data_IF_714367110027
#
_entry.id   IF_714367110027
#
_cell.length_a   1.000
_cell.length_b   1.000
_cell.length_c   1.000
_cell.angle_alpha   90.00
_cell.angle_beta   90.00
_cell.angle_gamma   90.00
#
_symmetry.space_group_name_H-M   'P 1'
#
loop_
_entity.id
_entity.type
_entity.pdbx_description
1 polymer ?
#
# COMPACT_ATOMS: atom_id res chain seq x y z
N UNK A 1 -18.52 -20.09 -17.11
CA UNK A 1 -19.23 -19.82 -17.83
C UNK A 1 -18.97 -18.71 -18.84
N UNK A 2 -19.90 -18.32 -19.82
CA UNK A 2 -19.50 -18.08 -20.77
C UNK A 2 -19.88 -16.23 -20.27
N UNK A 3 -18.80 -15.63 -20.52
CA UNK A 3 -19.20 -13.78 -20.15
C UNK A 3 -19.95 -13.05 -20.80
N UNK A 4 -21.29 -12.86 -20.25
CA UNK A 4 -22.10 -12.06 -21.17
C UNK A 4 -21.59 -9.80 -21.28
N UNK A 5 -21.58 -9.76 -22.37
CA UNK A 5 -21.16 -8.06 -22.24
C UNK A 5 -22.49 -7.71 -22.92
N UNK A 6 -23.25 -6.75 -21.94
CA UNK A 6 -24.29 -5.81 -22.41
C UNK A 6 -24.34 -5.44 -24.39
N UNK A 7 -24.99 -5.09 -24.43
CA UNK A 7 -24.80 -4.05 -26.06
C UNK A 7 -24.10 -3.19 -25.96
N UNK A 8 -24.03 -2.11 -25.17
CA UNK A 8 -23.28 -0.86 -24.94
C UNK A 8 -21.95 -1.08 -24.76
N UNK A 9 -21.49 -2.25 -23.84
CA UNK A 9 -19.82 -3.16 -23.82
C UNK A 9 -19.63 -3.60 -25.03
N UNK A 10 -20.68 -4.18 -25.38
CA UNK A 10 -20.10 -5.19 -26.98
C UNK A 10 -19.56 -4.04 -28.10
N UNK A 11 -20.86 -2.95 -28.16
CA UNK A 11 -20.37 -2.00 -29.32
C UNK A 11 -19.19 -0.95 -28.74
N UNK A 12 -18.58 -0.81 -27.70
CA UNK A 12 -17.54 -0.17 -27.24
C UNK A 12 -16.23 -0.98 -27.84
N UNK A 13 -16.36 -2.45 -27.22
CA UNK A 13 -15.33 -3.87 -27.25
C UNK A 13 -15.02 -3.51 -28.66
N UNK A 14 -15.97 -3.10 -29.96
CA UNK A 14 -15.86 -3.14 -31.22
C UNK A 14 -15.06 -2.03 -31.91
N UNK A 15 -15.08 -0.45 -30.83
CA UNK A 15 -14.45 0.47 -31.46
C UNK A 15 -12.59 0.41 -31.62
N UNK A 16 -11.95 1.03 -32.66
CA UNK A 16 -10.73 0.71 -32.77
C UNK A 16 -10.33 1.89 -32.15
N UNK A 17 -10.22 2.16 -30.96
CA UNK A 17 -9.83 3.55 -30.08
C UNK A 17 -9.42 3.48 -28.92
N UNK A 18 -8.97 4.56 -28.15
CA UNK A 18 -8.12 4.15 -26.83
C UNK A 18 -9.28 3.28 -25.76
N UNK A 19 -10.42 3.30 -25.61
CA UNK A 19 -11.87 3.10 -25.09
C UNK A 19 -12.40 1.48 -25.51
N UNK A 20 -12.45 1.76 -26.78
CA UNK A 20 -12.35 -0.02 -27.15
C UNK A 20 -11.67 -0.33 -26.72
N UNK A 21 -10.19 -0.64 -26.96
CA UNK A 21 -8.99 -1.44 -26.54
C UNK A 21 -9.32 -1.42 -24.94
N UNK A 22 -9.82 -0.63 -24.20
CA UNK A 22 -9.76 -0.65 -23.01
C UNK A 22 -10.72 -2.40 -22.45
N UNK A 23 -11.43 -1.83 -23.07
CA UNK A 23 -13.01 -2.33 -22.94
C UNK A 23 -12.69 -4.30 -23.22
N UNK A 24 -11.52 -4.11 -24.57
CA UNK A 24 -11.44 -5.52 -24.81
C UNK A 24 -10.60 -5.77 -23.74
N UNK A 25 -9.59 -5.60 -23.12
CA UNK A 25 -8.51 -5.76 -22.39
C UNK A 25 -9.72 -6.05 -20.70
N UNK A 26 -10.36 -5.57 -20.56
CA UNK A 26 -11.71 -5.83 -19.17
C UNK A 26 -12.31 -7.64 -20.15
N UNK A 27 -12.64 -7.41 -20.98
CA UNK A 27 -13.30 -8.17 -21.04
C UNK A 27 -12.53 -9.53 -21.53
N UNK A 28 -11.29 -9.26 -21.80
CA UNK A 28 -10.83 -10.81 -21.93
C UNK A 28 -10.41 -10.85 -20.74
N UNK A 29 -10.04 -10.35 -19.64
CA UNK A 29 -9.99 -10.56 -18.69
C UNK A 29 -10.56 -11.08 -17.66
N UNK A 30 -11.83 -10.64 -17.60
CA UNK A 30 -13.12 -11.20 -16.89
C UNK A 30 -13.32 -12.93 -17.52
N UNK A 31 -13.24 -13.45 -19.28
CA UNK A 31 -13.25 -14.62 -19.20
C UNK A 31 -12.14 -15.52 -18.71
N UNK A 32 -10.86 -14.97 -18.67
CA UNK A 32 -9.76 -15.53 -18.08
C UNK A 32 -9.89 -15.66 -16.25
N UNK A 33 -10.80 -14.88 -15.96
CA UNK A 33 -10.95 -14.87 -14.53
C UNK A 33 -12.46 -16.24 -14.26
N UNK A 34 -12.99 -16.40 -15.48
CA UNK A 34 -14.41 -16.63 -15.15
C UNK A 34 -15.50 -16.02 -14.73
N UNK A 35 -15.37 -14.66 -14.54
CA UNK A 35 -16.56 -13.83 -14.59
C UNK A 35 -17.87 -13.82 -15.36
N UNK A 36 -19.17 -14.04 -14.82
CA UNK A 36 -20.19 -14.20 -15.77
C UNK A 36 -20.25 -12.61 -16.95
N UNK A 37 -20.15 -11.88 -15.85
CA UNK A 37 -19.91 -10.37 -16.99
C UNK A 37 -19.78 -9.40 -16.17
N UNK A 38 -19.75 -8.30 -16.37
CA UNK A 38 -18.64 -6.96 -16.10
C UNK A 38 -20.26 -5.91 -14.78
N UNK A 39 -19.16 -5.11 -13.92
CA UNK A 39 -20.18 -4.64 -13.22
C UNK A 39 -19.49 -3.28 -13.33
N UNK A 40 -20.67 -1.69 -12.70
CA UNK A 40 -20.06 -1.18 -12.75
C UNK A 40 -19.19 -0.45 -11.82
N UNK A 41 -17.89 0.16 -11.80
CA UNK A 41 -17.62 0.60 -10.57
C UNK A 41 -17.75 1.92 -10.23
N UNK A 42 -17.33 2.79 -8.98
CA UNK A 42 -17.44 4.19 -8.93
C UNK A 42 -16.47 5.28 -9.04
N UNK A 43 -15.56 4.09 -8.90
CA UNK A 43 -13.77 4.84 -8.68
C UNK A 43 -12.84 4.45 -9.11
N UNK A 44 -11.81 4.29 -8.94
CA UNK A 44 -10.23 4.09 -9.70
C UNK A 44 -9.15 4.08 -8.89
N UNK A 45 -8.14 3.71 -8.17
CA UNK A 45 -6.61 4.25 -8.09
C UNK A 45 -5.99 3.05 -8.91
N UNK A 46 -4.93 4.00 -9.66
CA UNK A 46 -4.23 3.35 -10.52
C UNK A 46 -2.97 2.56 -10.07
N UNK A 47 -2.38 1.62 -10.25
CA UNK A 47 -1.17 0.92 -10.16
C UNK A 47 -0.28 1.50 -10.75
N UNK A 48 -0.50 1.59 -11.57
CA UNK A 48 0.12 1.01 -13.38
C UNK A 48 0.98 2.73 -13.61
N UNK A 49 1.11 3.38 -12.43
CA UNK A 49 1.90 4.29 -12.98
C UNK A 49 3.30 4.34 -12.43
N UNK A 50 3.73 3.18 -11.88
CA UNK A 50 5.39 2.81 -11.87
C UNK A 50 5.73 2.65 -12.92
N UNK A 51 6.86 3.23 -12.98
CA UNK A 51 8.21 2.80 -14.26
C UNK A 51 8.88 1.52 -14.01
N UNK A 52 8.34 0.38 -14.40
CA UNK A 52 8.68 -1.30 -14.64
C UNK A 52 9.36 -1.43 -15.84
N UNK A 53 9.11 -0.63 -16.55
CA UNK A 53 10.26 -0.52 -18.54
C UNK A 53 9.39 -0.34 -19.46
N UNK A 54 9.72 -0.64 -20.43
CA UNK A 54 9.12 0.89 -21.44
C UNK A 54 7.63 0.63 -22.14
N UNK A 55 7.15 -0.49 -21.95
CA UNK A 55 5.82 -1.44 -22.28
C UNK A 55 4.72 -0.57 -21.33
N UNK A 56 5.02 0.12 -20.18
CA UNK A 56 3.88 0.59 -19.38
C UNK A 56 3.54 2.06 -19.80
N UNK A 57 4.58 2.51 -20.50
CA UNK A 57 4.87 3.94 -21.16
C UNK A 57 4.09 3.91 -22.25
N UNK A 58 4.48 2.71 -23.28
CA UNK A 58 4.14 2.72 -24.44
C UNK A 58 2.38 2.46 -23.90
N UNK A 59 2.31 1.83 -23.57
CA UNK A 59 0.44 1.23 -23.37
C UNK A 59 -0.50 2.61 -22.83
N UNK A 60 0.05 3.32 -21.87
CA UNK A 60 -0.53 4.48 -21.33
C UNK A 60 -0.47 5.79 -22.56
N UNK A 61 0.73 5.92 -23.40
CA UNK A 61 0.68 6.55 -24.58
C UNK A 61 -0.70 6.00 -25.49
N UNK A 62 -0.62 5.05 -26.08
CA UNK A 62 -1.49 4.36 -26.81
C UNK A 62 -2.28 4.52 -26.19
N UNK A 63 -3.16 4.82 -25.36
CA UNK A 63 -4.39 4.83 -25.04
C UNK A 63 -4.93 6.35 -25.06
N UNK A 64 -3.72 7.54 -24.80
CA UNK A 64 -3.79 8.67 -25.21
C UNK A 64 -4.19 9.21 -26.82
N UNK A 65 -3.04 8.40 -27.12
CA UNK A 65 -3.55 9.16 -28.54
C UNK A 65 -4.89 8.43 -29.30
N UNK A 66 -5.09 7.50 -28.74
CA UNK A 66 -6.49 6.77 -29.16
C UNK A 66 -7.72 7.13 -28.47
N UNK A 67 -7.71 8.35 -27.31
CA UNK A 67 -8.29 9.61 -27.65
C UNK A 67 -8.76 9.18 -26.32
N UNK A 68 -8.08 7.98 -25.49
CA UNK A 68 -9.50 7.60 -24.05
C UNK A 68 -9.13 8.28 -23.11
N UNK A 69 -10.38 8.59 -21.99
CA UNK A 69 -10.34 9.21 -20.64
C UNK A 69 -11.24 8.42 -19.66
N UNK A 70 -10.41 8.46 -18.23
CA UNK A 70 -11.05 7.67 -17.41
C UNK A 70 -12.80 8.46 -17.42
N UNK A 71 -13.84 6.96 -17.39
CA UNK A 71 -14.94 7.77 -16.84
C UNK A 71 -15.33 7.64 -16.11
N UNK A 72 -14.48 7.22 -14.97
CA UNK A 72 -14.97 7.32 -13.17
C UNK A 72 -14.00 8.23 -12.91
N UNK A 73 -14.27 8.92 -11.16
CA UNK A 73 -13.18 9.38 -10.52
C UNK A 73 -12.12 8.47 -10.09
N UNK A 74 -10.45 9.10 -10.79
CA UNK A 74 -9.37 7.56 -10.63
C UNK A 74 -8.28 8.86 -10.58
N UNK A 75 -7.99 8.13 -8.89
CA UNK A 75 -6.45 8.67 -8.60
C UNK A 75 -5.42 7.98 -8.51
N UNK A 76 -4.10 8.70 -8.71
CA UNK A 76 -2.79 7.72 -8.92
C UNK A 76 -1.90 7.23 -7.83
N UNK A 77 -1.72 5.83 -8.06
CA UNK A 77 -0.51 5.75 -6.56
C UNK A 77 0.74 6.55 -7.26
N UNK A 78 1.78 5.88 -6.17
CA UNK A 78 3.03 6.55 -6.48
C UNK A 78 3.44 6.43 -8.19
N UNK A 79 4.51 7.57 -8.48
CA UNK A 79 4.91 7.09 -9.86
C UNK A 79 6.29 7.46 -9.66
N UNK A 80 6.98 7.08 -10.58
CA UNK A 80 8.45 6.89 -10.59
C UNK A 80 9.62 7.87 -10.22
N UNK A 81 8.79 9.09 -9.87
CA UNK A 81 9.12 10.43 -9.93
C UNK A 81 9.14 11.25 -8.93
N UNK A 82 9.81 11.40 -8.18
CA UNK A 82 9.39 13.02 -7.28
C UNK A 82 9.27 14.36 -8.19
N UNK A 83 8.09 14.58 -8.40
CA UNK A 83 7.63 16.07 -8.72
C UNK A 83 7.65 17.67 -7.97
N UNK A 84 7.76 16.85 -6.97
CA UNK A 84 7.72 18.15 -6.10
C UNK A 84 8.80 18.78 -5.53
N UNK A 85 10.27 18.06 -5.83
CA UNK A 85 11.08 18.14 -5.84
C UNK A 85 12.16 18.64 -4.08
N UNK A 86 11.40 17.14 -3.62
CA UNK A 86 12.05 17.18 -2.27
C UNK A 86 13.13 16.03 -1.87
N UNK A 87 13.23 15.17 -2.58
CA UNK A 87 14.38 14.62 -2.90
C UNK A 87 14.57 13.99 -4.69
N UNK A 88 15.77 13.60 -4.52
CA UNK A 88 17.16 13.79 -5.50
C UNK A 88 16.31 12.26 -6.15
N UNK A 89 15.94 11.96 -7.48
CA UNK A 89 16.46 11.17 -7.80
C UNK A 89 17.44 10.77 -8.71
N UNK A 90 17.99 10.04 -8.53
CA UNK A 90 18.72 8.82 -9.34
C UNK A 90 18.87 8.20 -10.90
N UNK A 91 17.72 8.00 -10.90
CA UNK A 91 17.25 7.50 -12.19
C UNK A 91 17.45 8.63 -13.49
N UNK A 92 18.60 7.43 -14.15
CA UNK A 92 19.24 8.32 -15.12
C UNK A 92 18.15 8.05 -16.87
N UNK A 93 18.51 9.01 -17.69
CA UNK A 93 18.21 9.12 -19.14
C UNK A 93 18.78 7.24 -19.67
N UNK A 94 18.59 7.01 -20.42
CA UNK A 94 16.63 7.10 -21.10
C UNK A 94 15.71 6.97 -20.10
N UNK A 95 15.81 6.27 -19.14
CA UNK A 95 14.54 5.60 -18.35
C UNK A 95 14.05 6.87 -17.34
N UNK A 96 14.69 7.60 -17.26
CA UNK A 96 13.92 9.27 -16.33
C UNK A 96 12.76 9.95 -17.29
N UNK A 97 13.32 9.82 -19.02
CA UNK A 97 12.38 10.13 -20.15
C UNK A 97 11.20 9.44 -20.49
N UNK A 98 11.45 8.48 -20.26
CA UNK A 98 10.40 7.07 -20.18
C UNK A 98 9.24 7.68 -18.46
N UNK A 99 9.61 7.40 -17.62
CA UNK A 99 8.83 7.34 -16.15
C UNK A 99 8.46 8.80 -16.40
N UNK A 100 8.72 10.31 -16.65
CA UNK A 100 8.04 11.33 -17.10
C UNK A 100 7.07 11.22 -18.25
N UNK A 101 7.26 10.88 -18.87
CA UNK A 101 6.31 10.36 -20.14
C UNK A 101 4.87 9.52 -19.72
N UNK A 102 5.40 8.54 -19.06
CA UNK A 102 4.42 7.59 -18.48
C UNK A 102 3.45 8.46 -17.29
N UNK A 103 4.14 8.95 -16.33
CA UNK A 103 3.10 10.00 -15.41
C UNK A 103 2.46 10.95 -16.23
N UNK A 104 2.74 11.79 -17.49
CA UNK A 104 2.46 12.75 -18.41
C UNK A 104 1.22 12.07 -18.79
N UNK A 105 1.12 10.58 -19.42
CA UNK A 105 -0.02 9.65 -20.59
C UNK A 105 -1.06 9.77 -19.32
N UNK A 106 -0.61 9.37 -17.81
CA UNK A 106 -1.78 9.15 -16.96
C UNK A 106 -2.58 10.29 -16.36
N UNK A 107 -1.47 11.41 -16.44
CA UNK A 107 -2.58 12.82 -16.55
C UNK A 107 -3.33 13.01 -17.32
N UNK A 108 -2.85 13.20 -18.50
CA UNK A 108 -3.66 13.27 -20.00
C UNK A 108 -5.29 12.41 -20.00
N UNK A 109 -5.20 11.15 -19.85
CA UNK A 109 -6.00 10.04 -19.68
C UNK A 109 -7.37 10.68 -18.72
N UNK A 110 -6.85 12.14 -17.98
CA UNK A 110 -7.75 12.64 -16.85
C UNK A 110 -7.40 12.09 -15.36
N UNK A 111 -6.33 11.34 -15.09
CA UNK A 111 -6.45 11.12 -13.39
C UNK A 111 -5.70 12.42 -12.48
N UNK A 112 -6.14 12.41 -11.47
CA UNK A 112 -5.80 12.71 -10.17
C UNK A 112 -4.95 12.55 -9.50
N UNK A 113 -3.75 13.37 -9.69
CA UNK A 113 -2.51 13.38 -9.53
C UNK A 113 -2.12 13.31 -8.00
N UNK A 114 -3.01 12.58 -7.37
CA UNK A 114 -2.20 12.03 -5.53
C UNK A 114 -1.35 11.48 -5.28
N UNK A 115 -0.24 10.36 -6.31
CA UNK A 115 0.75 10.40 -6.37
C UNK A 115 1.00 9.99 -4.61
N UNK A 116 0.26 8.75 -4.14
CA UNK A 116 0.22 7.91 -3.32
C UNK A 116 -0.56 6.90 -2.86
N UNK A 117 0.43 6.23 -2.59
CA UNK A 117 -0.65 4.26 -1.96
C UNK A 117 -0.96 4.46 -0.94
N UNK A 118 -1.51 5.63 -0.04
CA UNK A 118 -2.11 5.60 0.83
C UNK A 118 -3.46 6.97 0.20
N UNK A 119 -4.35 6.39 -0.52
CA UNK A 119 -5.31 7.13 -1.05
C UNK A 119 -6.47 7.74 -0.77
N UNK A 120 -6.93 6.91 0.33
CA UNK A 120 -7.89 6.79 1.91
C UNK A 120 -7.52 8.34 2.41
N UNK A 121 -6.12 8.44 2.79
CA UNK A 121 -5.53 8.96 3.58
C UNK A 121 -5.79 11.46 2.47
N UNK A 122 -5.91 10.55 1.72
CA UNK A 122 -5.81 11.87 0.53
C UNK A 122 -7.83 12.30 0.25
N UNK A 123 -8.48 11.67 0.94
CA UNK A 123 -9.94 11.76 0.98
C UNK A 123 -10.46 10.96 -0.06
N UNK A 124 -9.91 9.93 -0.67
CA UNK A 124 -10.60 8.98 -1.50
C UNK A 124 -11.23 7.84 -0.97
N UNK A 125 -12.03 8.21 -0.35
CA UNK A 125 -12.69 6.72 0.67
C UNK A 125 -14.00 6.43 0.07
N UNK A 126 -14.40 5.41 -0.83
CA UNK A 126 -15.23 5.06 -1.20
C UNK A 126 -16.45 4.56 -0.16
N UNK A 127 -17.50 4.12 -0.31
CA UNK A 127 -18.42 4.32 0.28
C UNK A 127 -18.62 2.36 0.71
N UNK A 128 -19.05 2.01 1.94
CA UNK A 128 -19.03 0.55 2.16
C UNK A 128 -20.20 0.09 1.28
N UNK A 129 -19.62 -0.88 1.08
CA UNK A 129 -20.34 -1.77 -0.39
C UNK A 129 -19.79 -1.43 -2.00
N UNK A 130 -19.55 -0.62 -2.14
CA UNK A 130 -19.27 -0.33 -3.59
C UNK A 130 -17.96 -0.58 -4.00
N UNK A 131 -18.01 -1.17 -5.33
CA UNK A 131 -17.52 -1.59 -6.94
C UNK A 131 -16.35 -0.70 -6.94
N UNK A 132 -15.18 -0.74 -6.66
CA UNK A 132 -13.73 0.09 -7.21
C UNK A 132 -13.17 -0.74 -7.84
N UNK A 133 -12.03 -0.06 -8.47
CA UNK A 133 -10.77 -0.41 -9.37
C UNK A 133 -9.66 0.03 -8.91
N UNK A 134 -9.04 -0.65 -7.67
CA UNK A 134 -7.75 -0.15 -6.87
C UNK A 134 -7.22 -1.49 -7.19
N UNK A 135 -5.80 -0.80 -7.48
CA UNK A 135 -4.73 -1.83 -7.79
C UNK A 135 -3.33 -2.52 -6.94
N UNK A 136 -3.55 -1.17 -6.16
CA UNK A 136 -1.96 -0.94 -5.01
C UNK A 136 -2.54 -1.76 -4.07
N UNK A 137 -1.16 -2.91 -3.69
CA UNK A 137 -1.80 -3.74 -2.85
C UNK A 137 -2.53 -3.44 -0.78
N UNK A 138 -2.04 -2.29 -0.63
CA UNK A 138 -2.24 -1.77 0.84
C UNK A 138 -3.29 -1.43 0.63
N UNK A 139 -3.56 -0.61 -0.69
CA UNK A 139 -4.84 0.36 -0.66
C UNK A 139 -6.03 -1.16 -1.08
N UNK A 140 -6.03 -1.32 -1.61
CA UNK A 140 -7.02 -2.63 -1.81
C UNK A 140 -7.55 -3.48 -0.52
N UNK A 141 -6.13 -3.63 0.13
CA UNK A 141 -6.36 -4.17 1.67
C UNK A 141 -7.24 -3.33 2.31
N UNK A 142 -6.67 -2.00 2.43
CA UNK A 142 -7.79 -1.10 3.28
C UNK A 142 -9.10 -0.71 2.67
N UNK A 143 -9.15 -0.64 1.44
CA UNK A 143 -10.32 -0.88 0.82
C UNK A 143 -11.82 -1.69 1.47
N UNK A 144 -10.77 -2.81 1.07
CA UNK A 144 -12.00 -4.23 1.27
C UNK A 144 -12.42 -4.32 2.63
N UNK A 145 -11.03 -3.96 3.81
CA UNK A 145 -10.90 -4.55 5.24
C UNK A 145 -11.56 -3.44 6.06
N UNK A 146 -10.94 -2.00 6.05
CA UNK A 146 -11.35 -0.69 6.74
C UNK A 146 -12.40 0.07 6.22
N UNK A 147 -12.36 0.17 4.59
CA UNK A 147 -13.89 0.86 4.01
C UNK A 147 -15.00 0.00 3.71
N UNK A 148 -14.65 -1.26 3.43
CA UNK A 148 -15.70 -2.40 3.49
C UNK A 148 -16.14 -1.87 2.01
N UNK A 149 -15.70 -1.56 1.31
CA UNK A 149 -16.00 -1.53 -0.60
C UNK A 149 -15.25 -2.21 -0.80
N UNK A 150 -15.22 -2.74 -2.62
CA UNK A 150 -15.08 -3.95 -3.01
C UNK A 150 -14.05 -4.08 -4.07
N UNK A 151 -13.25 -4.41 -3.96
CA UNK A 151 -11.70 -4.63 -5.13
C UNK A 151 -10.85 -5.84 -5.11
N UNK A 152 -10.65 -6.30 -6.28
CA UNK A 152 -9.68 -7.44 -6.65
C UNK A 152 -8.69 -6.62 -6.75
N UNK A 153 -7.47 -7.45 -6.41
CA UNK A 153 -6.09 -6.89 -6.86
C UNK A 153 -5.88 -7.10 -8.20
N UNK A 154 -6.49 -5.99 -9.05
CA UNK A 154 -5.78 -5.67 -10.25
C UNK A 154 -4.48 -5.45 -10.40
N UNK A 155 -3.91 -5.88 -12.22
CA UNK A 155 -2.65 -5.70 -12.13
C UNK A 155 -2.58 -4.19 -13.53
N UNK A 156 -1.64 -3.80 -13.30
CA UNK A 156 -0.92 -2.26 -13.70
C UNK A 156 -1.75 -1.80 -15.22
N UNK A 157 -2.17 -2.57 -16.37
CA UNK A 157 -3.08 -2.26 -17.16
C UNK A 157 -4.31 -2.86 -16.99
N UNK A 158 -4.72 -3.48 -16.17
CA UNK A 158 -6.48 -3.68 -16.10
C UNK A 158 -7.20 -2.65 -14.85
N UNK A 159 -6.26 -2.43 -14.17
CA UNK A 159 -7.00 -1.04 -13.01
C UNK A 159 -7.19 0.34 -13.92
N UNK A 160 -6.71 0.96 -15.13
CA UNK A 160 -7.12 2.21 -15.91
C UNK A 160 -7.81 1.25 -16.92
N UNK A 161 -7.79 0.30 -17.60
CA UNK A 161 -8.88 -0.15 -18.53
C UNK A 161 -10.29 0.08 -17.56
N UNK A 162 -10.12 -0.40 -16.21
CA UNK A 162 -11.65 -1.14 -15.44
C UNK A 162 -11.60 0.76 -15.44
N UNK A 163 -11.29 1.59 -14.89
CA UNK A 163 -11.27 3.00 -15.37
C UNK A 163 -11.87 3.92 -16.31
N UNK A 164 -11.15 3.58 -17.43
CA UNK A 164 -11.83 4.23 -19.01
C UNK A 164 -13.05 3.68 -19.64
N UNK A 165 -13.31 2.34 -18.70
CA UNK A 165 -14.77 1.28 -18.89
C UNK A 165 -15.42 1.74 -18.07
N UNK A 166 -15.21 2.64 -16.77
CA UNK A 166 -16.26 2.15 -15.67
C UNK A 166 -16.90 1.16 -15.46
N UNK A 167 -15.82 -0.26 -15.84
CA UNK A 167 -16.47 -1.40 -15.71
C UNK A 167 -15.21 -2.33 -15.14
N UNK A 168 -15.61 -3.42 -14.25
CA UNK A 168 -14.87 -4.33 -13.95
C UNK A 168 -15.28 -6.03 -13.88
N UNK A 169 -14.48 -6.82 -13.90
CA UNK A 169 -14.78 -8.29 -14.14
C UNK A 169 -15.80 -8.54 -12.45
N UNK A 170 -16.65 -9.17 -13.04
CA UNK A 170 -17.85 -10.03 -11.98
C UNK A 170 -17.45 -10.54 -11.01
N UNK A 171 -16.18 -10.84 -10.12
CA UNK A 171 -15.30 -11.71 -9.56
C UNK A 171 -14.41 -11.62 -8.41
N UNK A 172 -14.13 -12.43 -7.47
CA UNK A 172 -13.91 -12.14 -6.27
C UNK A 172 -14.21 -11.68 -4.96
N UNK A 173 -13.59 -10.85 -5.29
CA UNK A 173 -13.64 -10.25 -3.48
C UNK A 173 -14.79 -9.13 -3.65
N UNK A 174 -15.37 -8.89 -4.93
CA UNK A 174 -16.64 -8.26 -5.72
C UNK A 174 -17.90 -8.95 -5.28
N UNK A 175 -18.09 -10.19 -4.77
CA UNK A 175 -19.22 -11.00 -4.78
C UNK A 175 -19.09 -11.40 -2.96
N UNK A 176 -20.04 -11.17 -2.12
CA UNK A 176 -20.13 -11.15 -1.24
C UNK A 176 -19.87 -12.67 -0.37
N UNK A 177 -20.22 -14.05 -1.13
CA UNK A 177 -19.67 -15.02 -0.29
C UNK A 177 -18.16 -14.93 -0.27
N UNK A 178 -17.46 -14.84 -1.29
CA UNK A 178 -15.64 -14.68 -1.21
C UNK A 178 -15.38 -13.78 -0.34
N UNK A 179 -16.57 -12.93 0.33
CA UNK A 179 -15.72 -12.28 1.24
C UNK A 179 -15.56 -12.50 2.88
N UNK A 180 -16.11 -14.20 2.79
CA UNK A 180 -16.38 -14.59 4.51
C UNK A 180 -14.80 -15.04 4.64
N UNK A 181 -15.08 -15.45 5.97
CA UNK A 181 -13.26 -15.25 7.24
C UNK A 181 -13.82 -17.10 6.90
N UNK A 182 -12.97 -17.34 6.48
CA UNK A 182 -12.43 -19.35 6.55
C UNK A 182 -11.69 -19.34 8.30
N UNK A 183 -10.54 -18.38 8.72
CA UNK A 183 -10.14 -18.92 10.06
C UNK A 183 -10.24 -17.56 10.72
N UNK A 184 -9.95 -17.98 12.42
CA UNK A 184 -9.99 -17.28 13.11
C UNK A 184 -8.35 -17.10 13.95
N UNK A 185 -8.20 -16.03 13.40
CA UNK A 185 -6.37 -15.50 13.95
C UNK A 185 -6.77 -14.36 15.54
N UNK A 186 -6.45 -15.18 16.81
CA UNK A 186 -6.32 -15.11 18.10
C UNK A 186 -5.27 -14.39 18.65
N UNK A 187 -5.77 -12.69 18.65
CA UNK A 187 -4.43 -12.19 19.22
C UNK A 187 -4.78 -11.59 20.91
N UNK A 188 -6.24 -12.43 21.60
CA UNK A 188 -6.10 -12.52 23.11
C UNK A 188 -4.89 -12.78 23.89
N UNK A 189 -4.14 -13.48 23.51
CA UNK A 189 -2.89 -13.93 24.55
C UNK A 189 -1.25 -13.34 24.53
N UNK A 190 -1.76 -11.90 23.32
CA UNK A 190 -0.77 -10.86 23.88
C UNK A 190 -1.10 -9.69 24.58
N UNK A 191 -0.02 -9.02 25.24
CA UNK A 191 -0.16 -7.80 25.80
C UNK A 191 -0.45 -7.02 25.62
N UNK A 192 -2.07 -6.78 26.34
CA UNK A 192 -2.55 -5.05 25.91
C UNK A 192 -1.59 -3.95 25.66
N UNK A 193 -0.16 -3.87 26.17
CA UNK A 193 0.35 -2.96 25.87
C UNK A 193 1.52 -2.91 24.56
N UNK A 194 1.72 -4.23 24.39
CA UNK A 194 1.96 -4.57 22.73
C UNK A 194 1.09 -3.57 21.87
N UNK A 195 -0.15 -4.53 21.95
CA UNK A 195 -1.54 -4.24 20.78
C UNK A 195 -1.94 -2.77 20.89
N UNK A 196 -0.90 -1.88 22.25
CA UNK A 196 -1.38 -0.61 22.17
C UNK A 196 -0.09 0.60 21.34
N UNK A 197 0.67 -0.60 21.02
CA UNK A 197 1.76 0.03 20.29
C UNK A 197 1.82 -0.11 18.99
N UNK A 198 2.59 1.09 18.02
CA UNK A 198 2.36 0.92 16.27
C UNK A 198 3.48 0.07 15.87
N UNK A 199 4.15 -0.43 16.71
CA UNK A 199 5.32 -1.90 16.26
C UNK A 199 4.40 -3.30 16.08
N UNK A 200 3.28 -3.46 16.53
CA UNK A 200 2.78 -4.33 16.88
C UNK A 200 2.28 -5.00 15.71
N UNK A 201 1.93 -3.50 14.68
CA UNK A 201 0.57 -3.87 13.63
C UNK A 201 1.12 -4.22 12.33
N UNK A 202 2.51 -3.60 12.00
CA UNK A 202 3.62 -4.59 10.64
C UNK A 202 3.95 -5.95 11.64
N UNK A 203 4.40 -6.13 12.55
CA UNK A 203 4.62 -7.68 12.66
C UNK A 203 3.03 -8.68 13.00
N UNK A 204 2.48 -8.24 13.31
CA UNK A 204 0.79 -8.47 13.10
C UNK A 204 0.57 -9.01 11.83
N UNK A 205 0.47 -8.04 11.15
CA UNK A 205 0.43 -8.17 9.48
C UNK A 205 1.23 -8.76 9.01
N UNK A 206 2.45 -8.97 9.11
CA UNK A 206 3.24 -9.98 8.74
C UNK A 206 3.12 -11.40 9.22
N UNK A 207 3.02 -11.84 10.08
CA UNK A 207 2.43 -12.59 11.17
C UNK A 207 1.22 -13.11 10.09
N UNK A 208 0.38 -12.70 9.71
CA UNK A 208 -0.79 -12.99 9.03
C UNK A 208 -0.56 -13.44 8.09
N UNK A 209 0.35 -12.66 7.17
CA UNK A 209 0.13 -13.14 5.60
C UNK A 209 0.67 -14.20 5.35
N UNK A 210 1.71 -14.77 6.64
CA UNK A 210 2.39 -15.94 6.36
C UNK A 210 2.04 -17.37 6.84
N UNK A 211 0.96 -17.01 7.68
CA UNK A 211 -0.39 -17.78 8.04
C UNK A 211 -1.69 -18.01 7.32
N UNK A 212 -2.22 -16.93 7.02
CA UNK A 212 -3.26 -17.12 6.77
C UNK A 212 -2.95 -16.90 4.69
N UNK A 213 -2.21 -16.34 3.94
CA UNK A 213 -2.05 -16.38 2.83
C UNK A 213 -2.96 -15.58 1.81
N UNK A 214 -3.50 -16.21 0.86
CA UNK A 214 -4.55 -15.69 -0.04
C UNK A 214 -6.24 -16.12 0.93
N UNK A 215 -6.10 -16.76 1.83
CA UNK A 215 -7.54 -16.66 2.56
C UNK A 215 -7.70 -16.10 3.55
N UNK A 216 -9.16 -15.51 4.00
CA UNK A 216 -9.51 -14.75 4.60
C UNK A 216 -9.85 -14.98 5.75
N UNK A 217 -8.76 -14.43 7.14
CA UNK A 217 -9.25 -14.82 8.51
C UNK A 217 -10.07 -13.48 9.05
N UNK A 218 -10.74 -13.75 10.31
CA UNK A 218 -11.08 -12.71 11.39
C UNK A 218 -10.18 -12.55 12.50
N UNK A 219 -9.62 -11.47 12.67
CA UNK A 219 -8.80 -11.06 14.34
C UNK A 219 -9.69 -10.92 15.12
N UNK A 220 -9.14 -11.71 16.22
CA UNK A 220 -10.09 -11.59 17.37
C UNK A 220 -9.15 -11.31 18.94
N UNK A 221 -9.98 -10.82 19.98
CA UNK A 221 -9.00 -10.57 21.17
C UNK A 221 -8.20 -8.85 20.67
N UNK A 222 -8.96 -8.17 20.43
CA UNK A 222 -8.55 -6.35 20.00
C UNK A 222 -9.56 -6.31 20.87
N UNK A 223 -9.30 -4.93 22.03
CA UNK A 223 -10.61 -4.67 22.83
C UNK A 223 -10.97 -2.97 22.39
N UNK A 224 -9.81 -2.47 21.76
CA UNK A 224 -10.22 -0.89 21.17
C UNK A 224 -10.26 -1.15 19.70
N UNK A 225 -10.90 -0.16 19.42
CA UNK A 225 -10.33 0.36 17.74
C UNK A 225 -9.00 1.10 17.26
N UNK A 226 -8.00 -0.08 16.85
CA UNK A 226 -6.39 0.39 16.66
C UNK A 226 -6.15 1.82 15.91
N UNK A 227 -7.44 2.21 15.05
CA UNK A 227 -7.64 3.42 14.10
C UNK A 227 -6.96 3.14 12.63
N UNK A 228 -6.99 4.04 11.68
CA UNK A 228 -7.20 3.78 10.52
C UNK A 228 -5.20 3.61 10.28
N UNK A 229 -3.95 4.56 10.96
CA UNK A 229 -3.08 4.13 10.68
C UNK A 229 -2.34 2.42 11.28
N UNK A 230 -2.94 2.29 12.07
CA UNK A 230 -2.57 0.93 12.54
C UNK A 230 -2.89 -0.36 11.57
N UNK A 231 -4.33 -0.02 11.12
CA UNK A 231 -5.04 -1.15 10.00
C UNK A 231 -4.44 -1.06 9.11
N UNK A 232 -3.75 0.05 8.72
CA UNK A 232 -3.03 0.75 7.33
C UNK A 232 -1.55 -0.20 7.22
N UNK A 233 -0.91 -0.17 8.67
CA UNK A 233 -0.03 -0.69 8.71
C UNK A 233 0.25 -2.65 8.88
N UNK A 234 -0.85 -2.88 9.58
CA UNK A 234 -1.64 -4.40 9.43
C UNK A 234 -1.69 -4.65 7.82
N UNK A 235 -2.44 -4.38 7.32
CA UNK A 235 -2.98 -4.66 6.03
C UNK A 235 -1.77 -4.73 4.99
N UNK A 236 -0.93 -3.98 5.04
CA UNK A 236 0.04 -3.37 4.18
C UNK A 236 1.33 -4.19 4.34
N UNK A 237 1.61 -4.55 5.57
CA UNK A 237 2.27 -6.25 5.77
C UNK A 237 1.78 -7.39 5.80
N UNK A 238 0.79 -7.46 5.66
CA UNK A 238 0.16 -8.33 4.99
C UNK A 238 -0.28 -8.98 4.15
N UNK A 239 -0.67 -7.71 3.20
CA UNK A 239 -0.44 -8.38 1.74
C UNK A 239 0.83 -8.32 1.34
N UNK A 240 2.18 -7.86 1.87
CA UNK A 240 3.31 -7.82 0.68
C UNK A 240 3.53 -9.74 1.65
N UNK A 241 3.63 -10.15 3.12
CA UNK A 241 3.89 -11.52 3.17
C UNK A 241 3.06 -12.74 3.04
N UNK A 242 2.02 -11.89 2.40
CA UNK A 242 0.88 -13.34 2.61
C UNK A 242 -0.10 -13.04 1.13
N UNK A 243 -0.09 -12.26 -0.14
CA UNK A 243 -1.08 -11.33 -0.76
C UNK A 243 -2.43 -11.26 -0.51
N UNK A 244 -2.25 -11.04 0.79
CA UNK A 244 -3.83 -10.70 1.47
C UNK A 244 -4.43 -9.44 0.75
N UNK A 245 -5.75 -10.25 0.22
CA UNK A 245 -6.25 -8.99 0.11
C UNK A 245 -7.45 -8.51 0.37
N UNK A 246 -8.26 -8.75 1.78
CA UNK A 246 -9.11 -8.50 2.33
C UNK A 246 -8.63 -9.38 3.69
N UNK A 247 -9.01 -8.66 5.36
CA UNK A 247 -9.05 -9.35 6.51
C UNK A 247 -9.92 -8.78 7.23
N UNK A 248 -10.34 -9.27 8.33
CA UNK A 248 -11.72 -8.58 9.01
C UNK A 248 -11.17 -8.67 10.55
N UNK A 249 -11.38 -7.65 11.20
CA UNK A 249 -11.44 -7.90 13.06
C UNK A 249 -12.51 -7.59 13.54
N UNK A 250 -13.14 -8.50 14.03
CA UNK A 250 -14.00 -8.29 14.88
C UNK A 250 -14.80 -7.50 15.85
N UNK A 251 -15.92 -6.63 15.65
CA UNK A 251 -16.19 -5.52 16.08
C UNK A 251 -15.70 -4.23 15.33
N UNK A 252 -14.68 -4.36 15.05
CA UNK A 252 -13.93 -3.16 14.30
C UNK A 252 -13.93 -2.88 12.59
N UNK A 253 -14.03 -3.85 11.87
CA UNK A 253 -14.08 -3.63 10.20
C UNK A 253 -15.29 -3.95 9.92
N UNK A 254 -16.32 -3.10 9.36
CA UNK A 254 -17.38 -2.70 8.72
C UNK A 254 -18.68 -4.41 8.52
N UNK A 255 -17.57 -5.07 8.12
CA UNK A 255 -18.28 -6.48 7.79
C UNK A 255 -18.03 -7.45 8.75
N UNK A 256 -17.51 -7.31 10.00
CA UNK A 256 -17.38 -8.15 11.11
C UNK A 256 -17.73 -7.59 12.36
N UNK A 257 -19.14 -6.95 12.48
CA UNK A 257 -19.27 -6.43 13.41
C UNK A 257 -19.04 -7.00 14.82
N UNK A 258 -19.35 -9.14 14.53
CA UNK A 258 -18.70 -10.40 15.16
C UNK A 258 -18.60 -10.85 14.25
N UNK A 259 -17.85 -12.18 15.06
CA UNK A 259 -17.42 -13.64 14.23
C UNK A 259 -18.11 -14.09 14.12
N UNK A 260 -19.57 -14.47 14.35
CA UNK A 260 -20.01 -15.48 13.88
C UNK A 260 -20.94 -15.00 12.91
N UNK A 261 -20.91 -13.32 12.04
CA UNK A 261 -21.37 -12.43 11.03
C UNK A 261 -20.53 -12.71 9.90
N UNK A 262 -19.38 -13.29 10.51
CA UNK A 262 -18.16 -13.09 9.01
C UNK A 262 -17.70 -14.74 8.50
N UNK A 263 -17.83 -15.54 9.35
CA UNK A 263 -17.51 -16.84 9.96
C UNK A 263 -18.31 -17.35 8.34
N UNK A 264 -17.85 -17.85 7.01
CA UNK A 264 -17.88 -18.82 5.99
C UNK A 264 -19.29 -19.99 6.50
N UNK A 265 -18.52 -20.65 8.29
CA UNK A 265 -19.45 -21.93 7.99
C UNK A 265 -19.13 -21.48 9.99
N UNK A 266 -20.36 -22.28 10.44
CA UNK A 266 -20.18 -21.78 11.83
C UNK A 266 -18.97 -22.50 12.35
N UNK A 267 -17.96 -23.39 12.50
CA UNK A 267 -16.63 -23.43 12.68
C UNK A 267 -15.37 -23.38 11.80
N UNK A 268 -14.94 -22.18 12.36
CA UNK A 268 -13.19 -21.78 11.39
C UNK A 268 -12.67 -23.03 10.84
N UNK A 269 -12.50 -22.96 9.75
CA UNK A 269 -11.80 -24.76 9.22
C UNK A 269 -9.83 -24.26 10.24
N UNK A 270 -9.59 -22.95 10.40
CA UNK A 270 -8.27 -23.39 11.65
C UNK A 270 -8.46 -22.17 12.50
N UNK A 271 -8.27 -22.07 13.49
CA UNK A 271 -7.65 -21.34 14.90
C UNK A 271 -6.33 -20.91 14.76
N UNK A 272 -5.58 -19.56 14.43
CA UNK A 272 -4.10 -19.47 14.82
C UNK A 272 -4.34 -18.48 16.39
N UNK A 273 -4.18 -19.16 17.41
CA UNK A 273 -3.56 -18.43 18.34
C UNK A 273 -2.45 -18.36 18.87
N UNK A 274 -2.36 -16.86 18.64
CA UNK A 274 -1.18 -15.64 18.58
C UNK A 274 -0.70 -15.68 20.01
N UNK A 275 0.80 -15.91 19.95
CA UNK A 275 1.71 -16.58 20.91
C UNK A 275 2.45 -15.32 21.15
N UNK A 276 3.22 -14.73 22.72
CA UNK A 276 4.36 -13.97 22.04
C UNK A 276 5.66 -14.48 21.61
N UNK A 277 5.57 -15.72 21.34
CA UNK A 277 6.91 -15.98 20.80
C UNK A 277 6.97 -16.19 19.16
N UNK A 278 5.38 -16.49 18.70
CA UNK A 278 5.40 -16.07 17.38
C UNK A 278 5.28 -14.57 16.72
N UNK A 279 4.58 -13.82 17.96
CA UNK A 279 4.70 -12.27 17.36
C UNK A 279 6.93 -11.51 17.63
N UNK A 280 7.32 -11.96 18.30
CA UNK A 280 8.54 -12.26 18.64
C UNK A 280 9.21 -12.66 17.46
N UNK A 281 9.29 -13.73 17.07
CA UNK A 281 9.65 -14.57 15.49
C UNK A 281 9.60 -13.52 13.95
N UNK A 282 8.54 -13.21 14.00
CA UNK A 282 7.71 -12.35 13.33
C UNK A 282 8.64 -11.45 13.03
N UNK A 283 8.64 -10.31 14.17
CA UNK A 283 9.48 -8.96 14.69
C UNK A 283 10.62 -9.50 14.23
N UNK A 284 11.28 -10.53 14.66
CA UNK A 284 13.10 -10.83 14.01
C UNK A 284 12.94 -11.30 12.46
N UNK A 285 11.93 -11.42 12.24
CA UNK A 285 12.04 -11.93 10.59
C UNK A 285 11.71 -11.18 9.73
N UNK A 286 11.57 -9.71 10.09
CA UNK A 286 11.26 -8.37 9.26
C UNK A 286 12.92 -8.34 9.35
N UNK A 287 13.95 -8.21 10.30
CA UNK A 287 15.41 -7.63 9.63
C UNK A 287 16.25 -8.86 9.26
N UNK A 288 16.92 -8.30 8.03
CA UNK A 288 18.03 -9.12 7.28
C UNK A 288 19.51 -8.86 7.51
N UNK A 289 19.50 -7.71 8.60
CA UNK A 289 20.75 -6.91 8.56
C UNK A 289 20.61 -7.80 10.02
N UNK A 290 22.13 -8.97 9.97
CA UNK A 290 22.77 -9.29 11.37
C UNK A 290 23.49 -8.67 12.44
N UNK A 291 22.90 -8.65 13.67
CA UNK A 291 23.64 -7.94 14.48
C UNK A 291 24.58 -6.34 13.82
N UNK A 292 24.17 -5.39 12.95
CA UNK A 292 24.72 -3.87 12.52
C UNK A 292 25.46 -3.41 13.36
N UNK A 293 26.44 -2.51 12.74
CA UNK A 293 27.46 -1.81 13.85
C UNK A 293 26.99 -0.11 13.73
N UNK A 294 26.51 -0.13 12.41
CA UNK A 294 26.44 0.93 12.01
C UNK A 294 24.57 0.88 11.30
N UNK A 295 24.27 1.76 10.74
CA UNK A 295 22.91 2.03 10.26
C UNK A 295 23.51 3.06 8.76
N UNK A 296 22.85 3.54 7.81
CA UNK A 296 23.45 4.23 6.57
C UNK A 296 22.24 4.76 6.20
N UNK A 297 20.55 4.22 6.61
CA UNK A 297 19.64 5.32 6.36
C UNK A 297 18.31 4.98 7.15
N UNK A 298 17.39 5.58 7.77
CA UNK A 298 16.55 5.07 8.03
C UNK A 298 15.29 5.45 6.84
N UNK A 299 13.87 4.53 6.77
CA UNK A 299 13.29 4.57 5.87
C UNK A 299 12.28 3.93 5.91
N UNK A 300 10.71 5.38 6.23
CA UNK A 300 9.76 5.03 6.83
C UNK A 300 8.73 5.56 6.08
N UNK A 301 7.40 5.27 5.90
CA UNK A 301 6.29 5.81 4.97
C UNK A 301 5.84 4.51 3.61
N UNK A 302 5.67 3.57 4.10
CA UNK A 302 5.04 2.75 3.20
C UNK A 302 4.37 1.90 3.93
N UNK A 303 2.91 2.19 4.14
CA UNK A 303 1.91 3.11 3.12
C UNK A 303 2.65 4.12 3.42
N UNK A 304 2.40 5.23 2.48
CA UNK A 304 2.99 6.92 2.69
C UNK A 304 2.47 7.47 4.21
N UNK A 305 3.47 7.81 4.99
CA UNK A 305 2.95 8.65 6.04
C UNK A 305 1.96 9.54 6.09
N UNK A 306 0.99 9.20 7.43
CA UNK A 306 -0.14 9.99 7.49
C UNK A 306 0.29 11.79 8.33
N UNK A 307 -0.34 12.24 8.27
CA UNK A 307 -0.18 13.84 8.76
C UNK A 307 0.15 13.13 10.52
N UNK A 308 -0.49 12.80 11.36
CA UNK A 308 -0.07 12.42 12.48
C UNK A 308 1.14 11.57 12.58
N UNK A 309 1.54 10.42 11.95
CA UNK A 309 2.59 10.00 11.78
C UNK A 309 4.10 10.93 11.91
N UNK A 310 3.89 11.99 11.10
CA UNK A 310 4.67 13.12 10.89
C UNK A 310 4.63 13.79 12.32
N UNK A 311 3.78 14.03 13.00
CA UNK A 311 3.40 15.03 14.03
C UNK A 311 4.38 14.03 15.59
N UNK A 312 4.31 12.57 15.15
CA UNK A 312 4.94 11.56 15.99
C UNK A 312 6.86 11.34 15.49
N UNK A 313 7.17 11.70 14.41
CA UNK A 313 8.64 11.71 13.81
C UNK A 313 8.94 13.18 14.47
N UNK A 314 8.32 14.21 14.62
CA UNK A 314 8.84 15.79 14.64
C UNK A 314 9.43 15.39 15.85
N UNK A 315 8.02 15.07 17.21
CA UNK A 315 8.04 14.95 18.29
C UNK A 315 9.27 13.96 18.74
N UNK A 316 9.56 13.09 18.07
CA UNK A 316 10.51 12.54 18.46
C UNK A 316 11.81 12.93 18.01
N UNK A 317 11.91 13.49 16.72
CA UNK A 317 13.22 14.35 17.14
C UNK A 317 13.54 15.07 17.28
N UNK A 318 12.69 16.01 17.72
CA UNK A 318 12.98 17.05 18.91
C UNK A 318 13.70 17.98 18.78
N UNK A 319 13.83 18.57 17.27
CA UNK A 319 15.03 19.50 16.82
C UNK A 319 16.27 18.88 16.72
N UNK A 320 16.39 17.72 17.32
CA UNK A 320 18.22 17.39 17.56
C UNK A 320 18.51 17.19 15.77
N UNK A 321 19.51 17.19 15.24
CA UNK A 321 20.49 16.63 14.31
C UNK A 321 20.40 15.21 14.04
N UNK A 322 20.06 14.80 12.69
CA UNK A 322 20.85 13.60 12.80
C UNK A 322 21.74 12.74 11.95
N UNK A 323 22.54 12.02 12.25
CA UNK A 323 23.65 11.36 11.92
C UNK A 323 23.79 11.08 10.57
N UNK A 324 22.94 10.27 10.26
CA UNK A 324 22.66 9.65 9.05
C UNK A 324 20.56 10.09 9.08
N UNK A 325 20.48 9.95 7.20
CA UNK A 325 18.97 10.66 6.82
C UNK A 325 17.63 9.82 7.61
N UNK A 326 16.55 10.43 7.15
CA UNK A 326 15.35 9.94 7.69
C UNK A 326 14.65 9.68 6.39
N UNK A 327 14.45 9.03 5.32
CA UNK A 327 13.81 9.32 4.33
C UNK A 327 12.47 8.84 4.50
N UNK A 328 11.66 10.01 4.69
CA UNK A 328 9.73 10.01 5.22
C UNK A 328 9.00 10.23 3.67
N UNK A 329 8.66 9.03 3.22
CA UNK A 329 7.88 8.86 2.44
C UNK A 329 6.18 9.06 2.38
N UNK A 330 5.75 10.32 2.03
CA UNK A 330 4.38 10.97 2.07
C UNK A 330 4.05 11.29 0.89
N UNK A 331 2.33 11.21 0.69
CA UNK A 331 1.99 12.31 0.06
C UNK A 331 1.51 13.58 -0.39
N UNK A 332 1.24 14.08 -1.28
CA UNK A 332 1.07 15.60 -1.62
C UNK A 332 0.03 15.92 -0.63
N UNK A 333 -0.64 15.60 -0.19
CA UNK A 333 -1.79 15.97 0.70
C UNK A 333 -1.42 16.63 2.26
N UNK A 334 -0.17 15.77 2.10
CA UNK A 334 0.14 15.69 3.61
C UNK A 334 1.56 16.91 3.76
N UNK A 335 2.11 16.61 2.80
CA UNK A 335 3.48 17.77 2.10
C UNK A 335 2.73 19.24 1.83
N UNK A 336 1.39 19.56 1.85
CA UNK A 336 0.87 20.70 1.16
C UNK A 336 0.43 21.85 2.80
N UNK A 337 0.24 20.76 3.85
CA UNK A 337 0.57 21.36 5.44
C UNK A 337 1.93 21.05 6.46
N UNK A 338 3.01 20.18 5.71
CA UNK A 338 4.18 20.40 6.14
C UNK A 338 4.73 22.17 5.56
N UNK A 339 3.85 22.19 4.24
CA UNK A 339 4.98 23.54 3.88
C UNK A 339 3.93 24.87 4.24
N UNK A 340 2.81 24.51 4.14
CA UNK A 340 2.02 26.09 4.60
C UNK A 340 2.96 26.56 6.37
N UNK A 341 3.22 25.22 7.24
CA UNK A 341 3.52 25.98 8.73
C UNK A 341 4.86 25.94 8.87
N UNK A 342 5.93 25.55 7.61
CA UNK A 342 7.00 25.91 7.48
C UNK A 342 7.84 24.34 8.54
N UNK A 343 6.71 23.44 8.60
CA UNK A 343 7.52 22.27 9.31
C UNK A 343 8.31 21.77 8.24
N UNK A 344 8.05 21.60 7.05
CA UNK A 344 8.88 20.85 6.44
C UNK A 344 10.56 21.53 6.36
N UNK A 345 10.71 22.48 6.37
CA UNK A 345 12.20 23.30 6.24
C UNK A 345 12.40 22.88 7.67
N UNK A 346 11.98 22.94 8.98
CA UNK A 346 12.50 22.54 9.98
C UNK A 346 12.73 20.62 9.81
N UNK A 347 12.87 20.01 9.62
CA UNK A 347 12.27 18.86 9.57
C UNK A 347 14.05 18.30 8.61
N UNK A 348 13.61 19.26 7.15
CA UNK A 348 14.38 19.12 6.16
C UNK A 348 16.26 20.02 7.26
N UNK A 349 15.83 20.34 8.13
CA UNK A 349 17.27 21.16 8.86
C UNK A 349 17.43 20.12 9.67
N UNK A 350 16.96 19.17 10.23
CA UNK A 350 17.17 17.93 11.16
C UNK A 350 17.79 16.72 10.55
N UNK A 351 17.74 16.74 8.84
CA UNK A 351 18.39 16.00 8.45
C UNK A 351 17.70 14.79 7.78
N UNK A 352 15.98 15.33 7.82
CA UNK A 352 14.51 14.28 7.26
C UNK A 352 15.26 14.47 5.58
N UNK A 353 14.82 13.51 5.20
CA UNK A 353 14.39 13.62 3.41
C UNK A 353 12.70 13.38 2.98
N UNK A 354 12.24 14.44 2.86
CA UNK A 354 10.91 14.23 2.42
C UNK A 354 10.74 13.74 0.95
N UNK A 355 9.97 12.31 1.02
CA UNK A 355 10.02 11.77 -0.74
C UNK A 355 8.55 11.68 -0.78
N UNK A 356 8.19 12.39 -1.85
CA UNK A 356 6.85 12.73 -2.29
C UNK A 356 7.06 12.36 -3.87
N UNK A 357 5.51 11.82 -4.27
CA UNK A 357 5.47 11.27 -5.21
C UNK A 357 5.48 10.02 -5.31
N UNK A 358 6.38 9.87 -4.66
CA UNK A 358 7.31 8.37 -4.83
C UNK A 358 7.46 7.96 -3.54
N UNK A 359 8.24 6.41 -3.56
CA UNK A 359 9.32 6.08 -2.33
C UNK A 359 10.56 5.44 -2.63
N UNK A 360 11.36 4.92 -1.43
CA UNK A 360 12.79 4.56 -1.79
C UNK A 360 12.71 3.35 -2.09
N UNK A 361 11.65 2.41 -2.09
CA UNK A 361 11.70 1.08 -2.84
C UNK A 361 11.40 1.32 -4.06
N UNK A 362 10.71 2.21 -5.24
CA UNK A 362 9.76 2.36 -6.21
C UNK A 362 11.20 3.07 -6.88
N UNK A 363 11.47 4.29 -6.62
CA UNK A 363 12.65 4.87 -6.96
C UNK A 363 13.92 4.74 -6.80
N UNK A 364 15.48 4.74 -7.59
CA UNK A 364 16.48 4.93 -6.83
C UNK A 364 16.74 6.65 -6.18
N UNK A 365 16.56 6.18 -4.83
CA UNK A 365 16.37 7.87 -4.29
C UNK A 365 18.04 7.73 -3.42
N UNK A 366 17.80 6.76 -2.92
CA UNK A 366 18.90 6.55 -1.87
C UNK A 366 20.25 5.91 -2.30
N UNK A 367 21.68 6.78 -1.93
CA UNK A 367 22.73 6.75 -2.47
C UNK A 367 22.58 4.57 -3.04
N UNK A 368 23.51 4.20 -3.99
CA UNK A 368 23.98 2.62 -3.95
C UNK A 368 25.40 2.55 -2.77
N UNK A 369 24.68 1.77 -2.19
CA UNK A 369 26.02 1.26 -1.43
C UNK A 369 25.75 -0.31 -1.04
N UNK A 370 26.81 -0.90 -1.31
CA UNK A 370 26.97 -2.35 -1.18
C UNK A 370 26.83 -2.67 0.29
N UNK A 371 26.44 -3.44 0.98
CA UNK A 371 26.33 -3.86 2.43
C UNK A 371 25.37 -2.71 3.09
N UNK A 372 25.11 -1.78 2.44
CA UNK A 372 24.24 -0.75 3.31
C UNK A 372 22.86 -1.27 3.95
N UNK A 373 22.83 -0.99 5.40
CA UNK A 373 22.03 -1.00 5.94
C UNK A 373 20.81 -0.33 6.52
N UNK A 374 19.63 -0.27 6.09
CA UNK A 374 18.14 0.23 6.05
C UNK A 374 17.95 -0.06 7.49
N UNK A 375 17.87 1.06 8.26
CA UNK A 375 16.68 0.54 9.70
C UNK A 375 15.07 0.95 9.06
N UNK A 376 14.08 0.67 9.49
CA UNK A 376 12.41 0.99 9.12
C UNK A 376 11.80 0.68 10.24
N UNK A 377 10.38 1.02 10.29
CA UNK A 377 9.17 0.61 11.30
C UNK A 377 8.37 -0.16 10.25
N UNK A 378 8.58 -0.11 8.95
CA UNK A 378 7.27 -0.45 7.85
C UNK A 378 7.98 -1.89 7.96
N UNK A 379 6.66 -2.96 7.56
CA UNK A 379 6.74 -4.36 7.34
C UNK A 379 6.81 -4.40 5.97
N UNK A 380 6.18 -3.46 5.30
CA UNK A 380 6.31 -3.46 3.86
C UNK A 380 7.17 -2.97 3.20
N UNK A 381 8.05 -1.91 3.57
CA UNK A 381 9.27 -1.93 3.53
C UNK A 381 10.58 -2.54 3.98
N UNK A 382 10.52 -3.34 4.93
CA UNK A 382 11.01 -4.53 5.27
C UNK A 382 11.03 -5.52 4.23
N UNK A 383 9.64 -6.19 3.52
CA UNK A 383 9.70 -7.01 2.67
C UNK A 383 10.67 -6.65 1.61
N UNK A 384 10.43 -5.53 1.13
CA UNK A 384 10.54 -5.00 -0.47
C UNK A 384 12.21 -4.35 -0.53
N UNK A 385 11.84 -3.62 0.86
CA UNK A 385 13.76 -3.10 0.41
C UNK A 385 15.10 -4.02 -0.20
N UNK A 386 15.06 -5.31 0.75
CA UNK A 386 16.10 -5.94 -0.02
C UNK A 386 16.33 -6.10 -1.05
N UNK A 387 15.12 -6.48 -2.03
CA UNK A 387 15.25 -7.06 -3.33
C UNK A 387 15.22 -5.98 -4.35
N UNK A 388 14.56 -4.96 -3.82
CA UNK A 388 14.42 -3.42 -4.96
C UNK A 388 15.53 -2.32 -4.52
N UNK A 389 16.70 -2.23 -3.56
CA UNK A 389 17.26 -1.25 -3.16
C UNK A 389 18.51 -1.75 -2.66
N UNK A 390 18.71 -3.50 -2.09
CA UNK A 390 19.67 -4.08 -2.08
C UNK A 390 20.40 -3.83 -0.78
N UNK A 391 19.97 -3.06 -0.08
CA UNK A 391 20.05 -2.65 1.53
C UNK A 391 19.58 -3.83 2.19
N UNK A 392 20.75 -4.05 3.16
CA UNK A 392 19.76 -4.85 4.30
C UNK A 392 18.91 -4.60 5.14
N UNK A 393 17.96 -4.97 5.84
CA UNK A 393 17.16 -4.26 6.93
C UNK A 393 17.48 -4.54 8.30
N UNK A 394 16.97 -3.66 9.20
CA UNK A 394 16.38 -3.70 10.37
C UNK A 394 15.15 -3.18 10.77
N UNK A 395 14.61 -3.89 11.04
CA UNK A 395 12.95 -3.44 11.52
C UNK A 395 13.23 -2.88 13.24
N UNK A 396 12.53 -1.87 13.24
CA UNK A 396 12.18 -1.67 15.09
C UNK A 396 11.05 -0.59 14.67
N UNK A 397 10.74 0.20 16.28
CA UNK A 397 9.64 1.24 16.23
C UNK A 397 10.50 2.37 15.63
N UNK A 398 9.37 3.30 15.35
CA UNK A 398 9.69 4.60 14.67
C UNK A 398 10.50 5.53 15.92
N UNK A 399 10.44 5.35 17.38
CA UNK A 399 11.37 5.56 18.45
C UNK A 399 12.60 5.18 18.26
N UNK A 400 12.85 4.01 17.87
CA UNK A 400 14.05 3.25 17.69
C UNK A 400 14.88 3.94 16.22
N UNK A 401 13.79 3.90 15.60
CA UNK A 401 14.37 4.66 14.42
C UNK A 401 14.89 5.87 14.78
N UNK A 402 14.53 6.66 15.05
CA UNK A 402 14.83 7.99 15.34
C UNK A 402 16.04 8.21 16.35
N UNK A 403 16.07 7.74 17.29
CA UNK A 403 17.27 7.31 18.23
C UNK A 403 18.55 6.56 17.53
N UNK A 404 18.35 5.86 16.98
CA UNK A 404 19.38 5.44 16.08
C UNK A 404 20.14 6.40 14.57
N UNK A 405 18.70 6.66 13.99
CA UNK A 405 18.94 8.19 13.21
C UNK A 405 19.91 9.32 13.60
N UNK A 406 19.69 9.74 14.95
CA UNK A 406 20.47 10.69 15.66
C UNK A 406 22.19 10.12 16.11
N UNK A 407 21.68 8.66 16.16
CA UNK A 407 23.15 8.32 17.20
C UNK A 407 24.21 7.49 15.74
N UNK A 408 23.41 7.51 14.96
CA UNK A 408 24.42 7.19 13.38
C UNK A 408 24.49 5.27 13.29
N UNK A 409 23.74 4.68 14.33
CA UNK A 409 23.81 3.61 14.42
C UNK A 409 22.49 2.92 15.66
N UNK A 410 22.50 1.43 15.72
CA UNK A 410 21.23 0.92 16.36
C UNK A 410 21.25 1.11 17.57
N UNK A 411 20.40 1.65 18.11
CA UNK A 411 19.24 1.58 19.21
C UNK A 411 18.47 1.50 19.41
N UNK A 412 18.25 0.52 20.35
CA UNK A 412 16.97 -0.14 20.92
C UNK A 412 16.38 1.05 21.81
N UNK A 413 15.13 1.56 22.18
CA UNK A 413 15.06 2.00 23.65
C UNK A 413 13.96 1.22 24.22
N UNK A 414 13.34 -0.11 23.04
CA UNK A 414 12.72 -0.97 23.69
C UNK A 414 12.63 -2.11 23.71
N UNK A 415 13.74 -2.74 23.70
CA UNK A 415 14.76 -3.85 24.54
C UNK A 415 13.76 -4.58 25.46
N UNK A 416 12.64 -3.57 26.42
CA UNK A 416 12.05 -4.02 27.53
C UNK A 416 10.20 -4.09 27.38
N UNK A 417 10.26 -5.17 26.91
CA UNK A 417 8.70 -6.26 27.10
C UNK A 417 8.82 -7.49 26.32
#
# INVERSE_FOLDING_TARGET
MSLALSPEEQATAAGKDGAGMAMRIVAESARLLGAPGLIPICSAHIDGALYHGDSGTLFAERLVEGGASVAVRSTLNVGALDLTGCSRIRLEEPQRGMARRMMDAYRKLGCEQSWTCAPYQAGHRPAQGSDVAWGESNAVVFCNSVLGARTNRYGDFLDIACAITGRAPDYGLHRAENRRARLVFDVSGLLPSFLASEIAWPVLGSLYGREVGDTIGVVVGIANHPGDDALKAFGAAAASSGAVGLFHIAGVTPEAPNVETILAEPKPEAVIHVTPQMAAKARAGLSTAAVPKTIDAVAIGSPHLSFAEFEMLERLIAGRRLAVPIYACTGRHVLAFLEQDGRRKRLEASGVVIVADTCVVVTPIMPELAGGVLMTNSGKFAHYAPGNTGYAVLYASLADCVESAVAGKPRFTDLAA
#
